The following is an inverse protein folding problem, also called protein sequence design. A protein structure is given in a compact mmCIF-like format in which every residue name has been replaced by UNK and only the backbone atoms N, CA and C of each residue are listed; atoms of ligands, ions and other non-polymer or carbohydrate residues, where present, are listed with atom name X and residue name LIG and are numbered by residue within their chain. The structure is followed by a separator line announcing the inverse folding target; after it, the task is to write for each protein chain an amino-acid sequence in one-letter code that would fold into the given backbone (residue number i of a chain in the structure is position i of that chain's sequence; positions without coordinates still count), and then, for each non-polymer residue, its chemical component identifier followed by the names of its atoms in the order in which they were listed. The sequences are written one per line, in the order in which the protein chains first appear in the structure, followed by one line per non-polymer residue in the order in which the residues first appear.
data_IF_941744044369
#
_entry.id   IF_941744044369
#
_cell.length_a   1.000
_cell.length_b   1.000
_cell.length_c   1.000
_cell.angle_alpha   90.00
_cell.angle_beta   90.00
_cell.angle_gamma   90.00
#
_symmetry.space_group_name_H-M   'P 1'
#
loop_
_entity.id
_entity.type
_entity.pdbx_description
1 polymer ?
#
# COMPACT_ATOMS: atom_id res chain seq x y z
N UNK A 1 10.86 20.99 20.33
CA UNK A 1 10.38 19.65 20.41
C UNK A 1 8.76 19.95 19.54
N UNK A 2 7.68 20.68 20.66
CA UNK A 2 6.51 20.63 20.53
C UNK A 2 6.60 21.61 19.68
N UNK A 3 6.75 22.76 19.10
CA UNK A 3 6.61 23.79 18.14
C UNK A 3 7.13 23.10 16.41
N UNK A 4 8.07 22.78 16.85
CA UNK A 4 9.15 22.23 15.71
C UNK A 4 7.89 21.11 14.80
N UNK A 5 7.44 20.17 15.93
CA UNK A 5 6.50 19.33 15.33
C UNK A 5 5.24 19.80 14.17
N UNK A 6 4.76 20.96 15.07
CA UNK A 6 3.65 21.38 14.18
C UNK A 6 4.05 22.12 12.90
N UNK A 7 5.25 22.66 13.27
CA UNK A 7 5.39 23.18 12.01
C UNK A 7 5.71 22.42 10.89
N UNK A 8 6.89 21.49 11.09
CA UNK A 8 6.16 20.44 10.30
C UNK A 8 5.52 19.89 9.55
N UNK A 9 4.35 19.66 10.13
CA UNK A 9 2.93 18.67 9.98
C UNK A 9 2.11 20.06 8.94
N UNK A 10 2.61 21.53 9.51
CA UNK A 10 1.93 22.36 8.52
C UNK A 10 2.44 22.55 7.68
N UNK A 11 3.74 22.64 7.24
CA UNK A 11 4.50 22.63 6.23
C UNK A 11 4.49 21.53 5.12
N UNK A 12 4.10 20.26 5.79
CA UNK A 12 3.88 19.23 4.98
C UNK A 12 2.63 19.22 4.72
N UNK A 13 1.53 19.51 5.19
CA UNK A 13 0.22 19.93 4.75
C UNK A 13 0.47 20.67 2.89
N UNK A 14 0.91 21.81 3.81
CA UNK A 14 1.13 22.99 2.47
C UNK A 14 1.53 22.10 1.01
N UNK A 15 2.46 21.25 1.48
CA UNK A 15 3.33 20.92 0.15
C UNK A 15 2.76 20.01 -0.50
N UNK A 16 1.72 19.39 0.23
CA UNK A 16 1.03 18.11 -0.64
C UNK A 16 -0.21 18.74 -1.40
N UNK A 17 -0.88 19.51 -0.63
CA UNK A 17 -2.54 20.17 -0.91
C UNK A 17 -1.67 20.63 -2.51
N UNK A 18 -0.87 21.81 -2.60
CA UNK A 18 -0.63 22.27 -3.71
C UNK A 18 0.27 21.72 -4.33
N UNK A 19 0.55 20.58 -4.64
CA UNK A 19 1.75 19.68 -5.39
C UNK A 19 0.55 19.07 -6.28
N UNK A 20 0.67 20.09 -7.50
CA UNK A 20 0.35 19.45 -8.85
C UNK A 20 -0.23 17.93 -9.19
N UNK A 21 1.27 17.20 -8.92
CA UNK A 21 0.95 15.18 -9.10
C UNK A 21 -0.08 15.36 -8.09
N UNK A 22 -0.08 15.69 -6.81
CA UNK A 22 -0.76 14.80 -5.65
C UNK A 22 -2.10 15.28 -6.24
N UNK A 23 -2.42 16.83 -6.63
CA UNK A 23 -4.23 17.03 -6.92
C UNK A 23 -4.62 16.17 -8.19
N UNK A 24 -3.43 15.63 -9.12
CA UNK A 24 -3.82 14.78 -10.82
C UNK A 24 -4.23 13.18 -9.72
N UNK A 25 -3.58 12.88 -9.00
CA UNK A 25 -3.97 11.65 -8.61
C UNK A 25 -5.00 11.68 -7.70
N UNK A 26 -5.45 12.68 -6.61
CA UNK A 26 -7.10 12.73 -6.13
C UNK A 26 -7.88 12.70 -6.82
N UNK A 27 -7.90 13.35 -8.36
CA UNK A 27 -8.93 13.44 -8.97
C UNK A 27 -8.92 12.62 -9.83
N UNK A 28 -7.94 11.46 -10.40
CA UNK A 28 -8.24 10.66 -10.56
C UNK A 28 -8.64 9.48 -10.22
N UNK A 29 -8.35 9.59 -8.41
CA UNK A 29 -8.90 8.45 -7.64
C UNK A 29 -10.48 8.95 -7.52
N UNK A 30 -11.08 10.07 -7.22
CA UNK A 30 -12.46 10.56 -7.47
C UNK A 30 -12.91 9.73 -8.53
N UNK A 31 -12.17 10.30 -9.93
CA UNK A 31 -13.22 9.61 -11.22
C UNK A 31 -12.91 8.22 -11.16
N UNK A 32 -12.25 7.46 -10.79
CA UNK A 32 -12.02 6.18 -10.56
C UNK A 32 -13.63 5.61 -9.25
N UNK A 33 -13.78 6.24 -8.58
CA UNK A 33 -15.30 6.15 -7.73
C UNK A 33 -15.99 6.10 -8.40
N UNK A 34 -16.48 7.58 -8.86
CA UNK A 34 -17.48 7.85 -10.60
C UNK A 34 -18.05 6.85 -11.18
N UNK A 35 -17.30 6.22 -11.92
CA UNK A 35 -17.44 5.20 -12.58
C UNK A 35 -17.81 3.97 -12.28
N UNK A 36 -17.34 3.56 -10.78
CA UNK A 36 -17.73 2.20 -10.02
C UNK A 36 -19.17 2.11 -9.13
N UNK A 37 -19.42 3.89 -8.58
CA UNK A 37 -20.18 3.32 -7.09
C UNK A 37 -21.14 4.96 -7.71
N UNK A 38 -22.70 4.23 -7.67
CA UNK A 38 -23.60 5.52 -7.45
C UNK A 38 -23.63 6.40 -6.33
N UNK A 39 -22.98 6.23 -5.14
CA UNK A 39 -22.40 6.90 -3.96
C UNK A 39 -21.12 7.15 -4.02
N UNK A 40 -20.64 7.66 -5.08
CA UNK A 40 -18.87 7.89 -4.58
C UNK A 40 -19.09 9.28 -4.58
N UNK A 41 -19.57 10.03 -4.58
CA UNK A 41 -19.08 11.43 -4.22
C UNK A 41 -18.08 11.86 -2.80
N UNK A 42 -19.43 11.10 -1.82
CA UNK A 42 -18.86 11.22 -0.19
C UNK A 42 -17.54 10.33 -0.33
N UNK A 43 -17.35 9.29 -1.01
CA UNK A 43 -16.92 8.07 -0.69
C UNK A 43 -15.16 8.63 -1.27
N UNK A 44 -15.08 8.79 -2.24
CA UNK A 44 -13.67 9.40 -2.73
C UNK A 44 -13.28 10.30 -2.28
N UNK A 45 -13.81 11.54 -2.04
CA UNK A 45 -13.45 12.08 -1.01
C UNK A 45 -13.08 12.13 0.20
N UNK A 46 -13.32 10.90 1.02
CA UNK A 46 -13.32 10.72 2.35
C UNK A 46 -12.26 9.68 2.10
N UNK A 47 -11.78 9.17 1.32
CA UNK A 47 -11.03 7.93 0.92
C UNK A 47 -9.42 8.86 0.75
N UNK A 48 -9.84 9.74 0.04
CA UNK A 48 -8.42 11.03 -0.44
C UNK A 48 -8.06 11.48 0.90
N UNK A 49 -9.22 11.96 1.99
CA UNK A 49 -8.50 12.65 2.93
C UNK A 49 -8.15 11.69 3.90
N UNK A 50 -8.61 10.83 4.11
CA UNK A 50 -7.53 9.29 4.81
C UNK A 50 -6.51 9.04 4.33
N UNK A 51 -6.41 8.75 3.19
CA UNK A 51 -5.01 8.51 3.21
C UNK A 51 -3.70 9.76 3.27
N UNK A 52 -4.56 10.96 2.75
CA UNK A 52 -3.51 11.77 2.75
C UNK A 52 -2.89 12.66 4.29
N UNK A 53 -4.33 12.21 5.08
CA UNK A 53 -4.13 12.43 6.82
C UNK A 53 -2.83 11.50 7.25
N UNK A 54 -2.84 10.30 6.96
CA UNK A 54 -1.86 9.25 7.46
C UNK A 54 -1.02 9.04 6.67
N UNK A 55 -0.74 9.38 5.41
CA UNK A 55 0.83 10.08 4.39
C UNK A 55 1.33 10.85 5.54
N UNK A 56 0.61 11.89 5.79
CA UNK A 56 1.34 13.37 6.79
C UNK A 56 2.02 12.60 8.06
N UNK A 57 0.81 11.86 8.71
CA UNK A 57 1.48 11.17 9.78
C UNK A 57 2.77 10.35 10.00
N UNK A 58 2.67 9.56 8.20
CA UNK A 58 4.00 8.42 8.30
C UNK A 58 4.79 9.50 7.64
N UNK A 59 5.16 10.37 7.18
CA UNK A 59 6.20 11.25 6.59
C UNK A 59 6.64 11.74 8.29
N UNK A 60 5.85 12.00 8.98
CA UNK A 60 6.35 12.54 10.38
C UNK A 60 7.24 11.27 11.21
N UNK A 61 6.26 10.15 11.24
CA UNK A 61 7.48 9.04 11.89
C UNK A 61 8.46 8.78 11.46
N UNK A 62 8.20 7.99 10.05
CA UNK A 62 9.72 8.20 9.23
C UNK A 62 10.81 8.99 9.78
N UNK A 63 10.52 10.35 9.57
CA UNK A 63 11.53 11.72 9.83
C UNK A 63 11.89 11.46 10.90
N UNK A 64 11.11 10.62 12.15
CA UNK A 64 11.32 11.11 13.50
C UNK A 64 12.18 9.93 13.75
N UNK A 65 12.03 8.89 12.92
CA UNK A 65 12.86 7.68 13.23
C UNK A 65 14.42 7.86 12.09
N UNK A 66 14.70 9.13 12.02
CA UNK A 66 15.64 9.29 10.90
C UNK A 66 15.82 8.41 9.88
N UNK A 67 14.66 7.93 9.25
CA UNK A 67 14.58 7.30 7.95
C UNK A 67 14.56 8.63 7.24
N UNK A 68 15.44 8.74 6.35
CA UNK A 68 14.94 9.22 4.94
C UNK A 68 15.97 8.95 3.78
N UNK A 69 14.87 9.18 2.58
CA UNK A 69 14.79 8.49 1.21
C UNK A 69 15.76 9.42 0.14
N UNK A 70 16.78 9.73 0.35
CA UNK A 70 17.34 10.57 -0.55
C UNK A 70 17.28 10.13 -2.04
N UNK A 71 16.10 11.00 -2.86
CA UNK A 71 15.72 10.84 -4.22
C UNK A 71 16.63 11.02 -5.38
N UNK A 72 16.87 9.93 -5.75
CA UNK A 72 18.06 9.60 -6.89
C UNK A 72 17.35 9.22 -8.10
N UNK A 73 17.74 9.73 -9.50
CA UNK A 73 17.35 10.21 -10.79
C UNK A 73 16.41 8.56 -11.05
N UNK A 74 17.50 7.56 -10.39
CA UNK A 74 16.94 6.18 -10.54
C UNK A 74 15.57 5.60 -9.83
N UNK A 75 15.53 6.66 -9.04
CA UNK A 75 14.19 6.15 -8.32
C UNK A 75 12.93 6.33 -9.36
N UNK A 76 13.44 7.28 -10.57
CA UNK A 76 12.15 7.90 -11.09
C UNK A 76 11.44 6.57 -12.00
N UNK A 77 12.53 5.68 -12.65
CA UNK A 77 11.71 4.03 -13.46
C UNK A 77 11.21 3.26 -12.09
N UNK A 78 10.60 3.79 -11.52
CA UNK A 78 10.17 2.78 -10.44
C UNK A 78 8.28 2.92 -10.86
N UNK A 79 8.53 4.23 -11.46
CA UNK A 79 7.04 4.46 -11.71
C UNK A 79 6.73 3.44 -13.30
N UNK A 80 7.46 4.23 -14.42
CA UNK A 80 6.94 2.90 -14.77
C UNK A 80 7.26 1.87 -15.45
N UNK A 81 8.40 1.43 -14.26
CA UNK A 81 8.18 -0.19 -13.91
C UNK A 81 7.11 -0.87 -12.95
N UNK A 82 6.25 -0.03 -11.78
CA UNK A 82 5.32 -0.01 -11.12
C UNK A 82 4.04 -0.72 -12.64
N UNK A 83 3.96 0.60 -13.44
CA UNK A 83 3.02 0.25 -14.03
C UNK A 83 2.96 -0.68 -15.35
N UNK A 84 4.70 -0.94 -15.77
CA UNK A 84 4.52 -2.50 -16.23
C UNK A 84 4.38 -3.59 -15.68
N UNK A 85 4.57 -3.42 -14.58
CA UNK A 85 4.28 -4.73 -13.87
C UNK A 85 2.84 -4.90 -13.40
N UNK A 86 2.33 -3.65 -13.38
CA UNK A 86 0.53 -3.98 -13.16
C UNK A 86 -0.24 -4.22 -14.47
N UNK A 87 0.06 -4.27 -15.17
CA UNK A 87 -0.58 -4.57 -16.51
C UNK A 87 -0.51 -5.92 -16.93
N UNK A 88 0.75 -6.89 -16.20
CA UNK A 88 0.65 -8.20 -16.11
C UNK A 88 -0.35 -8.82 -14.81
N UNK A 89 0.18 -8.27 -13.79
CA UNK A 89 -1.22 -8.14 -12.54
C UNK A 89 -1.34 -7.38 -11.44
N UNK A 90 -2.68 -6.97 -11.68
CA UNK A 90 -2.68 -5.44 -10.22
C UNK A 90 -1.84 -5.64 -9.21
N UNK A 91 -1.50 -6.83 -8.41
CA UNK A 91 -0.99 -7.26 -7.43
C UNK A 91 0.42 -6.87 -7.26
N UNK A 92 1.31 -6.86 -8.86
CA UNK A 92 2.27 -6.77 -8.93
C UNK A 92 3.06 -5.52 -8.97
N UNK A 93 1.82 -4.31 -8.64
CA UNK A 93 2.05 -2.95 -8.69
C UNK A 93 2.55 -2.46 -7.36
N UNK A 94 2.27 -3.39 -6.11
CA UNK A 94 2.93 -3.31 -4.83
C UNK A 94 4.50 -2.94 -4.96
N UNK A 95 4.73 -2.43 -3.82
CA UNK A 95 6.09 -2.28 -3.98
C UNK A 95 6.92 -3.52 -3.42
N UNK A 96 6.44 -4.35 -2.75
CA UNK A 96 6.38 -5.84 -2.12
C UNK A 96 6.75 -6.37 -2.87
N UNK A 97 6.57 -6.37 -4.39
CA UNK A 97 7.32 -6.81 -5.85
C UNK A 97 8.18 -5.70 -6.24
N UNK A 98 7.77 -4.85 -6.98
CA UNK A 98 8.56 -3.55 -7.26
C UNK A 98 10.19 -3.31 -7.11
N UNK A 99 10.61 -3.46 -5.56
CA UNK A 99 11.49 -3.07 -4.87
C UNK A 99 12.06 -4.31 -5.10
N UNK A 100 12.00 -5.34 -4.64
CA UNK A 100 12.52 -6.84 -4.91
C UNK A 100 12.89 -7.54 -6.28
N UNK A 101 11.91 -7.09 -7.33
CA UNK A 101 11.88 -7.07 -8.87
C UNK A 101 13.03 -6.23 -9.11
N UNK A 102 13.46 -4.89 -8.61
CA UNK A 102 14.64 -4.22 -9.18
C UNK A 102 15.76 -4.44 -8.72
N UNK A 103 15.74 -5.06 -7.77
CA UNK A 103 16.98 -5.50 -7.20
C UNK A 103 17.64 -6.69 -7.72
N UNK A 104 16.72 -7.70 -8.25
CA UNK A 104 17.62 -8.64 -9.16
C UNK A 104 17.74 -8.79 -10.37
N UNK A 105 17.16 -7.32 -10.70
CA UNK A 105 17.11 -7.07 -11.94
C UNK A 105 18.50 -6.66 -12.29
N UNK A 106 19.43 -5.18 -10.80
CA UNK A 106 20.20 -4.78 -11.20
C UNK A 106 21.38 -5.57 -11.00
N UNK A 107 21.12 -6.91 -9.82
CA UNK A 107 22.14 -8.29 -9.74
C UNK A 107 22.11 -9.06 -11.22
N UNK A 108 21.33 -9.32 -11.78
CA UNK A 108 21.42 -9.70 -13.48
C UNK A 108 22.68 -8.80 -14.11
N UNK A 109 22.03 -7.79 -14.03
CA UNK A 109 22.72 -6.78 -15.10
C UNK A 109 24.75 -6.81 -14.52
N UNK A 110 24.51 -6.53 -13.24
CA UNK A 110 26.08 -6.53 -12.37
C UNK A 110 26.45 -8.14 -12.99
N UNK A 111 26.36 -9.43 -13.25
CA UNK A 111 26.70 -10.35 -13.48
C UNK A 111 27.05 -10.70 -14.16
N UNK A 112 25.80 -10.12 -15.34
CA UNK A 112 26.29 -9.96 -17.02
C UNK A 112 27.81 -8.94 -17.57
N UNK A 113 28.45 -8.23 -16.06
CA UNK A 113 29.48 -7.25 -16.70
C UNK A 113 29.14 -5.79 -16.69
N UNK A 114 28.03 -5.27 -16.32
CA UNK A 114 27.31 -4.12 -16.46
C UNK A 114 26.99 -3.18 -16.09
N UNK A 115 27.32 -2.09 -15.15
CA UNK A 115 26.92 -1.32 -13.73
C UNK A 115 26.25 -0.28 -14.46
N UNK A 116 25.07 -0.40 -13.86
CA UNK A 116 23.83 0.49 -14.32
C UNK A 116 23.65 1.56 -12.48
N UNK A 117 24.50 2.13 -12.01
CA UNK A 117 24.48 3.06 -11.07
C UNK A 117 22.84 3.49 -10.26
N UNK A 118 22.29 3.77 -11.58
CA UNK A 118 20.73 4.87 -11.43
C UNK A 118 19.82 3.71 -11.56
N UNK A 119 19.88 2.14 -11.31
CA UNK A 119 19.19 0.94 -10.66
C UNK A 119 19.59 0.79 -9.12
N UNK A 120 20.17 1.46 -8.50
CA UNK A 120 20.71 1.54 -7.14
C UNK A 120 19.75 2.01 -6.60
N UNK A 121 18.96 1.30 -5.55
CA UNK A 121 17.48 1.74 -4.93
C UNK A 121 18.89 2.15 -3.26
N UNK A 122 17.94 2.65 -2.35
CA UNK A 122 17.78 2.96 -0.79
C UNK A 122 17.46 1.41 -0.43
N UNK A 123 17.83 0.48 -0.58
CA UNK A 123 17.06 -1.25 -0.63
C UNK A 123 16.52 -1.11 1.10
N UNK A 124 17.43 -0.64 2.01
CA UNK A 124 17.05 -0.40 3.58
C UNK A 124 16.16 0.28 4.13
N UNK A 125 15.73 1.46 3.24
CA UNK A 125 14.84 2.91 3.54
C UNK A 125 13.13 2.33 3.02
N UNK A 126 13.68 1.35 1.55
CA UNK A 126 12.25 1.07 0.70
C UNK A 126 12.19 -0.21 1.94
N UNK A 127 12.83 -1.06 2.75
CA UNK A 127 11.83 -2.04 2.96
C UNK A 127 10.94 -1.27 4.40
N UNK A 128 11.77 -0.57 4.92
CA UNK A 128 10.68 0.43 6.57
C UNK A 128 9.45 1.18 5.59
N UNK A 129 9.96 1.23 4.57
CA UNK A 129 8.06 2.08 3.86
C UNK A 129 7.31 0.51 3.13
N UNK A 130 8.03 -0.10 2.87
CA UNK A 130 6.72 -0.95 2.60
C UNK A 130 6.02 -2.03 3.42
N UNK A 131 6.81 -1.78 4.77
CA UNK A 131 6.39 -2.01 6.04
C UNK A 131 5.05 -1.18 6.65
N UNK A 132 5.91 0.21 6.42
CA UNK A 132 4.84 1.03 7.22
C UNK A 132 3.68 1.31 6.40
N UNK A 133 3.37 1.55 4.97
CA UNK A 133 2.52 1.48 3.92
C UNK A 133 1.61 0.10 4.28
N UNK A 134 1.99 -0.77 4.53
CA UNK A 134 1.12 -2.33 4.81
C UNK A 134 0.39 -1.59 6.31
N UNK A 135 1.33 -1.45 7.28
CA UNK A 135 0.47 -1.03 8.24
C UNK A 135 -0.42 -0.20 8.05
N UNK A 136 -0.20 0.57 7.28
CA UNK A 136 -1.82 2.12 7.33
C UNK A 136 -2.34 1.58 6.73
N UNK A 137 -2.10 0.53 5.49
CA UNK A 137 -3.03 -0.29 4.90
C UNK A 137 -4.04 -0.84 5.37
N UNK A 138 -3.81 -1.72 6.37
CA UNK A 138 -3.85 -2.71 6.98
C UNK A 138 -5.00 -2.20 8.10
N UNK A 139 -4.88 -0.49 8.82
CA UNK A 139 -5.79 -0.27 9.49
C UNK A 139 -6.64 0.30 8.55
N UNK A 140 -6.37 0.84 7.59
CA UNK A 140 -7.87 1.65 6.87
C UNK A 140 -8.41 0.48 6.26
N UNK A 141 -8.22 -0.80 5.89
CA UNK A 141 -9.01 -1.90 5.45
C UNK A 141 -9.90 -2.06 6.55
N UNK A 142 -9.04 -2.56 8.05
CA UNK A 142 -10.10 -2.91 9.17
C UNK A 142 -10.93 -1.89 9.32
N UNK A 143 -10.54 -0.57 9.61
CA UNK A 143 -11.61 0.48 9.44
C UNK A 143 -12.71 1.25 8.74
N UNK A 144 -12.55 0.62 7.00
CA UNK A 144 -13.08 1.37 6.77
C UNK A 144 -13.17 0.58 4.93
N UNK A 145 -12.79 -0.55 4.96
CA UNK A 145 -12.72 -1.58 4.24
C UNK A 145 -13.98 -1.75 3.93
N UNK A 146 -15.01 -2.20 4.60
CA UNK A 146 -16.63 -2.33 4.32
C UNK A 146 -17.30 -1.31 3.85
N UNK A 147 -16.68 -0.05 3.37
CA UNK A 147 -17.66 0.82 3.38
C UNK A 147 -18.13 1.57 1.88
N UNK A 148 -19.46 1.54 1.68
CA UNK A 148 -20.06 1.19 0.49
C UNK A 148 -19.59 0.60 -0.59
N UNK A 149 -20.04 -0.69 0.10
CA UNK A 149 -19.84 -2.16 -0.56
C UNK A 149 -21.46 -2.14 -1.59
N UNK A 150 -21.68 -2.70 -2.89
CA UNK A 150 -22.22 -2.82 -3.54
C UNK A 150 -22.18 -4.26 -4.31
N UNK A 151 -23.63 -5.16 -4.81
CA UNK A 151 -23.72 -6.43 -4.77
C UNK A 151 -23.09 -7.01 -5.97
N UNK A 152 -22.60 -8.29 -6.49
CA UNK A 152 -22.03 -8.11 -7.35
C UNK A 152 -22.27 -9.91 -7.76
N UNK A 153 -22.72 -10.59 -8.71
CA UNK A 153 -22.26 -11.87 -8.91
C UNK A 153 -21.44 -12.56 -9.16
N UNK A 154 -21.36 -13.62 -8.61
CA UNK A 154 -19.75 -14.22 -8.06
C UNK A 154 -20.43 -16.09 -8.43
N UNK A 155 -19.38 -16.83 -8.88
CA UNK A 155 -19.44 -18.03 -9.39
C UNK A 155 -18.87 -18.37 -7.95
N UNK A 156 -19.68 -19.69 -7.70
CA UNK A 156 -18.69 -20.08 -6.26
C UNK A 156 -18.36 -21.42 -6.85
N UNK A 157 -18.32 -22.06 -8.14
CA UNK A 157 -18.13 -23.37 -8.65
C UNK A 157 -18.93 -24.19 -8.77
N UNK A 158 -20.30 -24.29 -8.56
CA UNK A 158 -21.64 -24.61 -8.20
C UNK A 158 -22.86 -24.08 -8.86
N UNK A 159 -23.11 -22.48 -8.46
CA UNK A 159 -23.73 -21.89 -8.48
C UNK A 159 -22.99 -20.37 -8.73
N UNK A 160 -24.41 -20.06 -9.04
CA UNK A 160 -24.07 -17.91 -8.77
C UNK A 160 -24.87 -17.46 -7.60
N UNK A 161 -24.09 -16.90 -6.72
CA UNK A 161 -24.38 -16.17 -5.80
C UNK A 161 -24.13 -14.76 -5.37
N UNK A 162 -24.84 -13.90 -5.09
CA UNK A 162 -24.53 -12.91 -4.36
C UNK A 162 -23.20 -12.70 -3.74
N UNK A 163 -22.33 -11.46 -3.89
CA UNK A 163 -21.62 -11.39 -3.17
C UNK A 163 -21.35 -9.69 -2.87
N UNK A 164 -20.36 -9.27 -1.98
CA UNK A 164 -20.33 -7.84 -2.22
C UNK A 164 -19.11 -7.38 -2.43
N UNK A 165 -18.81 -6.46 -3.68
CA UNK A 165 -17.63 -6.15 -3.89
C UNK A 165 -17.25 -5.30 -2.76
N UNK A 166 -16.12 -4.80 -2.42
CA UNK A 166 -14.97 -3.97 -1.75
C UNK A 166 -13.66 -3.25 -2.62
N UNK A 167 -14.13 -2.04 -2.57
CA UNK A 167 -13.28 -1.48 -3.55
C UNK A 167 -12.70 -0.16 -2.49
N UNK A 168 -11.59 0.18 -2.22
CA UNK A 168 -10.77 1.31 -1.60
C UNK A 168 -9.70 1.92 -2.45
N UNK A 169 -9.34 3.01 -2.70
CA UNK A 169 -8.41 3.81 -3.24
C UNK A 169 -7.64 4.63 -2.22
N UNK A 170 -6.94 4.89 -1.35
CA UNK A 170 -5.95 6.02 -0.69
C UNK A 170 -5.18 6.68 -1.06
N UNK A 171 -4.68 7.75 -1.82
CA UNK A 171 -3.63 8.19 -2.26
C UNK A 171 -3.02 8.46 -0.60
N UNK A 172 -1.64 8.24 -0.71
CA UNK A 172 -1.12 8.48 0.53
C UNK A 172 0.44 9.06 -0.46
N UNK A 173 0.10 10.54 0.64
CA UNK A 173 1.69 11.18 0.40
C UNK A 173 2.79 11.32 1.35
N UNK A 174 4.16 10.88 0.94
CA UNK A 174 4.75 11.13 1.53
C UNK A 174 5.84 12.20 1.36
N UNK A 175 5.98 12.95 2.17
CA UNK A 175 6.49 14.05 2.08
C UNK A 175 7.99 13.80 2.76
N UNK A 176 8.99 13.72 1.86
CA UNK A 176 10.26 13.26 2.14
C UNK A 176 11.38 14.31 2.07
N UNK A 177 12.47 14.58 3.50
CA UNK A 177 13.08 15.30 3.02
C UNK A 177 14.92 14.99 3.00
N UNK A 178 14.95 15.73 1.89
CA UNK A 178 16.53 15.38 1.18
C UNK A 178 16.92 16.42 1.90
N UNK A 179 18.75 16.83 2.45
CA UNK A 179 19.32 17.41 2.86
C UNK A 179 18.65 19.06 4.07
N UNK A 180 17.61 18.30 4.10
CA UNK A 180 17.45 19.57 5.13
C UNK A 180 16.06 20.81 4.34
N UNK A 181 16.63 20.64 2.97
CA UNK A 181 15.68 21.96 2.14
C UNK A 181 14.92 21.05 1.14
N UNK A 182 15.28 20.30 0.80
CA UNK A 182 14.09 19.73 -0.92
C UNK A 182 13.58 18.81 -0.25
N UNK A 183 11.59 18.85 -0.48
CA UNK A 183 10.93 18.37 0.23
C UNK A 183 10.35 17.89 -1.44
N UNK A 184 10.49 16.39 -1.61
CA UNK A 184 9.30 15.89 -2.96
C UNK A 184 8.78 14.96 -2.40
N UNK A 185 7.36 15.41 -2.87
CA UNK A 185 6.16 14.53 -1.98
C UNK A 185 6.36 12.63 -3.19
N UNK A 186 6.68 11.86 -2.42
CA UNK A 186 6.41 10.72 -2.87
C UNK A 186 5.21 10.30 -2.88
N UNK A 187 4.27 9.51 -4.23
CA UNK A 187 3.31 9.20 -4.32
C UNK A 187 2.70 7.87 -3.92
N UNK A 188 2.28 7.10 -2.62
CA UNK A 188 1.64 5.65 -2.99
C UNK A 188 0.48 5.89 -2.98
N UNK A 189 -0.73 5.03 -3.58
CA UNK A 189 -1.70 4.54 -3.91
C UNK A 189 -1.66 3.28 -3.12
N UNK A 190 -2.97 3.28 -1.78
CA UNK A 190 -3.12 1.95 -1.51
C UNK A 190 -4.44 1.34 -1.39
N UNK A 191 -4.62 0.29 -2.47
CA UNK A 191 -5.59 0.12 -2.88
C UNK A 191 -5.78 -1.39 -2.31
N UNK A 192 -7.67 -1.76 -1.85
CA UNK A 192 -7.98 -2.65 -1.14
C UNK A 192 -9.09 -2.94 -2.40
N UNK A 193 -9.11 -4.45 -3.07
CA UNK A 193 -10.04 -5.02 -4.05
C UNK A 193 -9.89 -6.59 -3.31
N UNK A 194 -11.35 -6.63 -2.80
CA UNK A 194 -11.87 -8.17 -2.43
C UNK A 194 -13.28 -8.07 -2.76
N UNK A 195 -13.33 -9.78 -2.45
CA UNK A 195 -15.12 -9.62 -2.88
C UNK A 195 -15.58 -10.81 -1.29
N UNK A 196 -16.54 -10.13 -0.56
CA UNK A 196 -17.13 -10.79 0.29
C UNK A 196 -18.16 -11.85 -0.07
N UNK A 197 -17.48 -13.05 -0.09
CA UNK A 197 -18.93 -14.24 -0.26
C UNK A 197 -19.43 -14.70 0.29
N UNK A 198 -18.93 -15.36 1.39
CA UNK A 198 -18.50 -15.85 2.79
C UNK A 198 -18.98 -15.67 4.35
N UNK A 199 -18.55 -14.22 3.94
CA UNK A 199 -18.78 -13.05 5.11
C UNK A 199 -19.51 -12.28 5.03
N UNK A 200 -20.22 -11.20 5.96
CA UNK A 200 -20.29 -9.52 5.43
C UNK A 200 -19.39 -8.94 4.85
N UNK A 201 -19.32 -8.26 4.64
CA UNK A 201 -18.10 -6.99 4.05
C UNK A 201 -17.13 -6.45 5.53
N UNK A 202 -17.45 -6.52 6.61
CA UNK A 202 -17.41 -5.83 7.77
C UNK A 202 -16.24 -6.89 8.66
N UNK A 203 -17.21 -7.93 8.55
CA UNK A 203 -15.61 -9.55 8.62
C UNK A 203 -14.61 -9.49 7.92
N UNK A 204 -15.01 -9.34 7.04
CA UNK A 204 -13.76 -9.60 6.03
C UNK A 204 -12.73 -8.68 5.89
N UNK A 205 -13.26 -7.43 5.68
CA UNK A 205 -12.52 -6.55 5.81
C UNK A 205 -11.46 -6.07 7.56
N UNK A 206 -11.90 -7.09 8.70
CA UNK A 206 -11.60 -6.98 9.55
C UNK A 206 -10.46 -7.64 9.74
N UNK A 207 -10.86 -9.00 9.11
CA UNK A 207 -9.90 -10.47 8.84
C UNK A 207 -8.64 -10.02 8.00
N UNK A 208 -8.87 -9.17 6.62
CA UNK A 208 -8.26 -8.97 5.93
C UNK A 208 -7.06 -7.89 6.37
N UNK A 209 -7.86 -7.10 6.84
CA UNK A 209 -6.61 -5.84 7.23
C UNK A 209 -5.93 -6.17 9.10
N UNK A 210 -6.22 -6.92 9.09
CA UNK A 210 -5.39 -7.51 10.66
C UNK A 210 -4.29 -8.75 9.81
N UNK A 211 -4.50 -9.33 8.83
CA UNK A 211 -3.48 -10.15 7.78
C UNK A 211 -2.26 -9.11 7.84
N UNK A 212 -2.76 -7.88 6.73
CA UNK A 212 -1.82 -7.11 6.12
C UNK A 212 -1.00 -6.43 7.23
N UNK A 213 -1.99 -6.02 8.64
CA UNK A 213 -1.18 -5.32 9.37
C UNK A 213 -0.46 -5.96 10.20
N UNK A 214 -0.54 -7.67 10.17
CA UNK A 214 0.73 -8.56 10.44
C UNK A 214 1.84 -8.27 9.37
N UNK A 215 1.44 -8.40 8.29
CA UNK A 215 2.27 -8.73 7.56
C UNK A 215 3.34 -7.04 7.75
N UNK A 216 2.84 -6.01 7.39
CA UNK A 216 3.18 -4.67 7.58
C UNK A 216 4.75 -4.50 9.35
N UNK A 217 3.82 -5.56 10.34
CA UNK A 217 4.78 -5.50 11.16
C UNK A 217 6.06 -6.34 11.08
N UNK A 218 5.86 -7.49 10.00
CA UNK A 218 6.44 -8.43 10.11
C UNK A 218 7.64 -7.74 9.21
N UNK A 219 7.48 -7.40 8.23
CA UNK A 219 8.12 -5.97 6.93
C UNK A 219 9.05 -5.31 8.32
N UNK A 220 8.95 -4.52 8.90
CA UNK A 220 9.25 -3.60 9.95
C UNK A 220 10.45 -4.24 10.97
N UNK A 221 9.95 -5.90 11.44
CA UNK A 221 11.06 -6.47 11.75
C UNK A 221 12.11 -6.77 10.71
N UNK A 222 11.36 -7.33 10.10
CA UNK A 222 12.98 -7.74 8.84
C UNK A 222 13.82 -6.32 8.67
N UNK A 223 12.91 -5.05 7.86
CA UNK A 223 13.73 -4.26 8.07
C UNK A 223 14.88 -3.45 9.54
N UNK A 224 14.07 -3.93 10.27
CA UNK A 224 14.93 -3.49 11.62
C UNK A 224 16.11 -4.68 11.57
N UNK A 225 16.06 -5.99 11.60
CA UNK A 225 17.03 -6.61 11.14
C UNK A 225 18.32 -6.55 9.87
N UNK A 226 17.86 -5.69 9.41
CA UNK A 226 19.08 -5.50 7.94
C UNK A 226 19.35 -4.50 8.44
N UNK A 227 18.48 -3.33 9.48
CA UNK A 227 19.42 -2.05 9.45
C UNK A 227 20.40 -2.42 10.54
N UNK A 228 20.72 -3.19 11.26
CA UNK A 228 21.07 -3.83 12.40
C UNK A 228 22.62 -4.76 12.09
N UNK A 229 22.49 -5.56 10.82
CA UNK A 229 23.34 -6.24 10.05
C UNK A 229 23.02 -7.21 10.60
N UNK A 230 21.97 -8.09 11.33
CA UNK A 230 21.82 -9.43 11.43
C UNK A 230 21.07 -9.99 10.17
N UNK A 231 20.35 -9.11 9.36
CA UNK A 231 20.11 -9.72 8.06
C UNK A 231 20.33 -9.35 6.61
N UNK A 232 20.94 -9.90 5.94
CA UNK A 232 20.61 -9.29 4.51
C UNK A 232 20.10 -8.31 3.78
N UNK A 233 20.06 -7.85 3.05
CA UNK A 233 19.24 -6.69 1.90
C UNK A 233 18.45 -8.40 1.63
N UNK A 234 19.15 -8.22 0.75
CA UNK A 234 19.14 -9.78 -0.58
C UNK A 234 17.84 -10.73 0.25
N UNK A 235 18.24 -11.56 1.41
CA UNK A 235 17.41 -12.25 1.97
C UNK A 235 15.89 -11.56 2.12
N UNK A 236 16.06 -10.28 3.00
CA UNK A 236 14.91 -9.73 2.80
C UNK A 236 14.10 -9.13 1.69
N UNK A 237 14.29 -8.63 0.72
CA UNK A 237 13.91 -8.80 -0.54
C UNK A 237 13.48 -10.09 -0.83
N UNK A 238 13.99 -11.50 -0.25
CA UNK A 238 13.12 -12.51 -1.32
C UNK A 238 12.18 -12.95 -0.13
N UNK A 239 12.11 -12.42 1.14
CA UNK A 239 10.82 -12.85 1.66
C UNK A 239 10.16 -12.03 1.82
N UNK A 240 10.30 -10.30 1.18
CA UNK A 240 9.22 -9.54 1.43
C UNK A 240 7.90 -10.12 0.17
N UNK A 241 8.26 -10.38 -1.20
CA UNK A 241 7.16 -11.44 -1.67
C UNK A 241 6.47 -12.35 -1.60
N UNK A 242 7.09 -13.22 -0.97
CA UNK A 242 6.70 -14.94 -0.03
C UNK A 242 6.04 -14.46 0.69
N UNK A 243 6.05 -13.08 1.73
CA UNK A 243 4.91 -12.91 2.91
C UNK A 243 3.92 -12.41 2.12
N UNK A 244 3.92 -11.42 0.76
CA UNK A 244 2.97 -10.66 0.11
C UNK A 244 2.04 -11.65 0.21
N UNK A 245 2.72 -12.86 -1.15
CA UNK A 245 1.73 -13.77 -1.74
C UNK A 245 1.23 -14.59 -0.47
N UNK A 246 1.75 -15.16 0.93
CA UNK A 246 1.18 -15.79 1.64
C UNK A 246 -0.20 -15.18 2.14
N UNK A 247 -0.03 -13.72 2.31
CA UNK A 247 -1.29 -12.90 2.83
C UNK A 247 -2.52 -13.01 1.75
N UNK A 248 -2.04 -13.32 0.55
CA UNK A 248 -2.92 -13.54 -0.63
C UNK A 248 -3.71 -14.93 -0.69
N UNK A 249 -2.71 -16.03 -0.45
CA UNK A 249 -3.18 -17.27 0.01
C UNK A 249 -4.17 -17.97 0.65
N UNK A 250 -3.53 -16.83 2.34
CA UNK A 250 -4.57 -16.57 3.21
C UNK A 250 -6.39 -15.96 2.83
N UNK A 251 -6.03 -15.36 1.97
CA UNK A 251 -7.63 -14.72 1.87
C UNK A 251 -8.39 -15.57 0.73
N UNK A 252 -8.02 -16.36 0.22
CA UNK A 252 -8.28 -17.55 -1.09
C UNK A 252 -8.83 -18.67 -0.44
N UNK A 253 -7.92 -19.14 1.18
CA UNK A 253 -8.15 -20.26 1.63
C UNK A 253 -9.61 -20.03 2.07
N UNK A 254 -10.40 -21.19 1.72
CA UNK A 254 -11.89 -21.55 2.29
C UNK A 254 -11.80 -21.62 3.57
N UNK A 255 -12.62 -20.53 4.56
CA UNK A 255 -13.26 -20.59 5.55
C UNK A 255 -13.70 -21.89 6.10
N UNK A 256 -13.29 -22.96 6.64
CA UNK A 256 -13.72 -23.86 7.43
C UNK A 256 -15.10 -23.45 7.58
N UNK A 257 -16.16 -24.18 7.08
CA UNK A 257 -17.81 -23.82 7.41
C UNK A 257 -18.55 -23.98 8.66
N UNK A 258 -18.09 -22.72 9.46
CA UNK A 258 -18.15 -22.47 11.13
C UNK A 258 -19.35 -21.25 10.72
N UNK A 259 -20.21 -21.12 10.02
CA UNK A 259 -21.54 -20.02 10.11
C UNK A 259 -22.83 -20.79 8.82
N UNK A 260 -22.73 -21.57 8.68
CA UNK A 260 -23.92 -22.22 8.57
C UNK A 260 -25.00 -22.03 9.05
N UNK A 261 -25.33 -21.14 9.60
CA UNK A 261 -26.02 -20.33 10.95
C UNK A 261 -26.44 -19.35 10.66
N UNK A 262 -27.61 -19.09 9.64
CA UNK A 262 -28.66 -18.22 9.21
C UNK A 262 -27.88 -16.67 9.56
N UNK A 263 -27.66 -16.55 7.97
CA UNK A 263 -27.15 -14.73 7.43
C UNK A 263 -28.71 -13.88 8.12
N UNK A 264 -28.50 -13.38 9.37
CA UNK A 264 -29.66 -12.58 9.52
C UNK A 264 -29.60 -10.67 8.87
N UNK A 265 -28.74 -10.97 7.62
CA UNK A 265 -28.90 -9.85 6.52
C UNK A 265 -29.22 -10.14 5.67
N UNK A 266 -30.01 -10.93 5.39
CA UNK A 266 -30.97 -11.55 4.29
C UNK A 266 -32.32 -10.76 4.44
N UNK A 267 -32.68 -9.57 5.36
CA UNK A 267 -34.06 -9.16 5.25
C UNK A 267 -34.08 -7.46 5.20
#
# INVERSE_FOLDING_TARGET
MFKELITTIFNNVYYVVFDSVFLIIAILVVFMYRKENPKWELTGIKDVLRGTTLGIILSTIMSMCGISIQLTFGMMFLIPLTVLLTSFNPKWGCYAYVIPFTYAVTAIVEICGYNLPWLYLPYKEFIFLVGFLHLIEGILVMLYGSENTFEVPVYDGRTIITGHSMKKFWPVPLVIFTNGMTIIPLYAILGYIDIAKNYSPQVKSAKMGAIILIYGIFILILATLVNVGILTIGLALIIMPIGHELMFLINYMPATQMSRRNPSWRN
#
